data_IF_988919588010
#
_entry.id   IF_988919588010
#
_cell.length_a   1.000
_cell.length_b   1.000
_cell.length_c   1.000
_cell.angle_alpha   90.00
_cell.angle_beta   90.00
_cell.angle_gamma   90.00
#
_symmetry.space_group_name_H-M   'P 1'
#
loop_
_entity.id
_entity.type
_entity.pdbx_description
1 polymer ?
#
# COMPACT_ATOMS: atom_id res chain seq x y z
N UNK A 1 15.42 11.96 7.48
CA UNK A 1 14.52 13.03 8.03
C UNK A 1 14.39 13.52 9.98
N UNK A 2 14.37 14.34 9.82
CA UNK A 2 14.50 14.71 10.97
C UNK A 2 13.35 15.17 11.80
N UNK A 3 12.24 15.21 11.07
CA UNK A 3 10.60 15.48 11.14
C UNK A 3 10.05 14.55 10.28
N UNK A 4 9.41 13.52 10.32
CA UNK A 4 9.12 12.50 9.13
C UNK A 4 7.62 13.39 8.90
N UNK A 5 6.79 13.57 9.49
CA UNK A 5 5.23 14.06 9.53
C UNK A 5 5.27 15.52 8.59
N UNK A 6 6.36 16.01 8.21
CA UNK A 6 6.70 17.25 7.87
C UNK A 6 7.13 16.86 6.42
N UNK A 7 8.47 15.90 6.39
CA UNK A 7 8.97 15.89 5.26
C UNK A 7 8.75 14.89 4.40
N UNK A 8 7.95 13.79 4.77
CA UNK A 8 8.06 12.90 3.78
C UNK A 8 7.05 12.92 2.73
N UNK A 9 6.75 13.84 2.40
CA UNK A 9 5.76 14.51 1.43
C UNK A 9 6.74 14.51 -0.18
N UNK A 10 8.14 15.38 0.81
CA UNK A 10 8.84 16.10 -0.33
C UNK A 10 9.51 15.03 -0.07
N UNK A 11 10.33 14.43 0.50
CA UNK A 11 10.94 13.01 0.43
C UNK A 11 10.51 12.10 -0.74
N UNK A 12 9.41 11.74 -0.56
CA UNK A 12 8.28 10.87 -1.57
C UNK A 12 8.61 11.34 -3.04
N UNK A 13 8.62 12.57 -3.49
CA UNK A 13 8.77 13.74 -4.28
C UNK A 13 9.81 13.78 -4.88
N UNK A 14 11.19 13.81 -3.84
CA UNK A 14 12.57 13.98 -4.38
C UNK A 14 13.39 12.45 -4.92
N UNK A 15 12.90 11.75 -4.62
CA UNK A 15 13.21 10.04 -4.39
C UNK A 15 12.25 9.28 -6.16
N UNK A 16 10.95 9.74 -6.19
CA UNK A 16 10.13 9.18 -7.23
C UNK A 16 10.00 10.28 -8.46
N UNK A 17 10.12 11.64 -8.40
CA UNK A 17 9.70 12.63 -9.44
C UNK A 17 10.71 13.54 -9.43
N UNK A 18 11.82 13.81 -8.82
CA UNK A 18 13.56 14.88 -9.19
C UNK A 18 13.49 14.71 -10.32
N UNK A 19 13.37 16.20 -10.84
CA UNK A 19 14.28 16.32 -12.66
C UNK A 19 15.12 16.07 -13.25
N UNK A 20 16.28 16.30 -11.68
CA UNK A 20 17.30 15.63 -11.97
C UNK A 20 18.63 14.40 -11.45
N UNK A 21 18.66 13.54 -11.91
CA UNK A 21 18.84 12.39 -11.64
C UNK A 21 20.00 12.56 -10.32
N UNK A 22 21.40 13.46 -10.55
CA UNK A 22 21.73 13.61 -9.00
C UNK A 22 20.85 14.18 -8.00
N UNK A 23 20.22 14.72 -7.87
CA UNK A 23 19.06 14.88 -6.65
C UNK A 23 18.22 13.40 -6.67
N UNK A 24 17.68 12.87 -7.16
CA UNK A 24 17.20 11.77 -7.34
C UNK A 24 18.26 10.63 -6.66
N UNK A 25 19.10 10.42 -7.06
CA UNK A 25 20.11 9.74 -6.60
C UNK A 25 20.42 9.97 -5.12
N UNK A 26 20.83 11.89 -4.93
CA UNK A 26 21.67 11.98 -3.46
C UNK A 26 20.13 11.56 -2.18
N UNK A 27 18.71 11.76 -3.14
CA UNK A 27 17.59 11.51 -1.78
C UNK A 27 17.90 10.02 -1.64
N UNK A 28 17.76 9.06 -2.61
CA UNK A 28 17.49 7.57 -1.90
C UNK A 28 18.66 7.47 -1.39
N UNK A 29 20.28 7.91 -1.19
CA UNK A 29 21.55 7.77 -0.87
C UNK A 29 21.21 8.42 1.00
N UNK A 30 20.95 9.34 0.88
CA UNK A 30 20.19 10.24 2.03
C UNK A 30 18.84 9.74 2.63
N UNK A 31 18.21 9.02 2.48
CA UNK A 31 16.72 8.67 2.79
C UNK A 31 16.01 7.25 2.96
N UNK A 32 16.96 6.57 2.05
CA UNK A 32 16.72 4.75 2.49
C UNK A 32 18.35 4.01 2.80
N UNK A 33 17.84 3.37 3.95
CA UNK A 33 18.53 2.98 4.68
C UNK A 33 19.49 1.57 3.52
N UNK A 34 20.72 1.38 3.85
CA UNK A 34 21.69 0.48 3.21
C UNK A 34 21.36 -0.56 2.56
N UNK A 35 20.39 -1.24 3.68
CA UNK A 35 20.08 -2.70 3.28
C UNK A 35 18.38 -2.55 3.63
N UNK A 36 17.93 -1.33 3.23
CA UNK A 36 16.00 -1.55 2.81
C UNK A 36 15.47 -2.67 2.04
N UNK A 37 14.25 -3.12 2.16
CA UNK A 37 13.03 -3.68 1.29
C UNK A 37 12.71 -3.06 0.41
N UNK A 38 12.55 -3.20 -0.44
CA UNK A 38 10.98 -2.75 -1.27
C UNK A 38 10.46 -3.71 -2.14
N UNK A 39 9.09 -3.64 -1.81
CA UNK A 39 7.79 -4.39 -2.41
C UNK A 39 7.08 -3.99 -3.50
N UNK A 40 7.04 -3.79 -4.75
CA UNK A 40 6.05 -3.23 -5.57
C UNK A 40 5.44 -4.70 -6.18
N UNK A 41 3.92 -4.61 -7.31
CA UNK A 41 3.31 -5.50 -7.67
C UNK A 41 4.48 -6.41 -8.92
N UNK A 42 5.49 -5.60 -9.64
CA UNK A 42 5.77 -5.46 -10.49
C UNK A 42 7.16 -6.34 -10.25
N UNK A 43 7.88 -5.71 -9.24
CA UNK A 43 9.10 -6.53 -8.56
C UNK A 43 9.17 -6.03 -7.17
N UNK A 44 10.54 -6.77 -6.76
CA UNK A 44 11.27 -6.16 -5.08
C UNK A 44 12.22 -6.68 -4.82
N UNK A 45 12.47 -6.14 -3.95
CA UNK A 45 13.88 -6.08 -3.41
C UNK A 45 14.01 -6.50 -1.55
N UNK A 46 14.45 -7.52 -1.29
CA UNK A 46 14.70 -8.38 -0.27
C UNK A 46 15.97 -7.43 0.64
N UNK A 47 15.42 -7.77 1.95
CA UNK A 47 16.56 -6.89 3.08
C UNK A 47 18.02 -7.51 2.62
N UNK A 48 18.96 -6.92 2.49
CA UNK A 48 20.48 -7.63 2.23
C UNK A 48 21.03 -6.19 2.25
N UNK A 49 22.62 -6.58 2.98
CA UNK A 49 23.55 -5.47 2.54
C UNK A 49 23.85 -4.77 1.17
N UNK A 50 23.63 -3.56 1.47
CA UNK A 50 23.75 -2.96 -0.39
C UNK A 50 22.38 -2.90 -0.97
N UNK A 51 21.74 -3.84 -0.21
CA UNK A 51 20.57 -3.38 -1.07
C UNK A 51 19.48 -2.11 -1.57
N UNK A 52 20.14 -1.23 -1.07
CA UNK A 52 19.28 0.06 -1.97
C UNK A 52 20.20 0.41 -3.09
N UNK A 53 21.44 -0.36 -3.54
CA UNK A 53 21.51 0.11 -4.91
C UNK A 53 20.55 -1.00 -5.91
N UNK A 54 19.75 -1.87 -5.98
CA UNK A 54 19.23 -2.27 -6.48
C UNK A 54 17.38 -1.01 -6.45
N UNK A 55 17.38 -0.46 -5.25
CA UNK A 55 16.24 0.49 -5.39
C UNK A 55 16.41 1.22 -6.14
N UNK A 56 17.78 2.19 -6.72
CA UNK A 56 18.32 2.80 -7.14
C UNK A 56 18.23 2.18 -8.45
N UNK A 57 18.52 1.02 -8.97
CA UNK A 57 18.22 0.78 -10.68
C UNK A 57 17.63 0.84 -10.79
N UNK A 58 15.92 0.36 -9.78
CA UNK A 58 14.66 0.94 -10.21
C UNK A 58 14.25 1.79 -10.71
N UNK A 59 14.34 2.69 -9.60
CA UNK A 59 14.31 4.11 -9.90
C UNK A 59 15.18 4.53 -10.95
N UNK A 60 16.10 4.53 -11.79
CA UNK A 60 16.61 4.84 -12.18
C UNK A 60 15.93 4.08 -14.13
N UNK A 61 15.77 3.21 -14.09
CA UNK A 61 14.74 2.42 -14.90
C UNK A 61 13.62 2.93 -15.40
N UNK A 62 12.45 3.65 -13.66
CA UNK A 62 11.58 3.97 -14.18
C UNK A 62 11.79 5.62 -14.75
N UNK A 63 12.38 6.23 -14.66
CA UNK A 63 13.24 7.37 -15.11
C UNK A 63 13.39 7.05 -17.12
N UNK A 64 14.36 6.14 -17.17
CA UNK A 64 14.28 5.33 -18.98
C UNK A 64 13.02 5.35 -19.25
N UNK A 65 12.35 4.91 -18.71
CA UNK A 65 10.71 4.47 -19.05
C UNK A 65 9.86 5.33 -19.31
N UNK A 66 10.10 6.62 -18.16
CA UNK A 66 8.72 7.89 -18.50
C UNK A 66 9.89 8.91 -17.73
N UNK A 67 10.44 9.26 -18.92
CA UNK A 67 10.93 10.79 -18.59
C UNK A 67 10.30 12.10 -18.28
N UNK A 68 8.83 11.70 -18.78
CA UNK A 68 7.50 12.72 -17.95
C UNK A 68 6.84 12.16 -16.67
N UNK A 69 7.00 12.12 -15.99
CA UNK A 69 6.62 11.04 -14.21
C UNK A 69 6.06 12.25 -13.94
N UNK A 70 5.03 12.62 -13.46
CA UNK A 70 3.67 13.59 -12.65
C UNK A 70 4.00 12.43 -11.41
N UNK A 71 3.54 13.32 -10.81
CA UNK A 71 3.63 12.35 -9.04
C UNK A 71 2.99 13.61 -8.74
N UNK A 72 1.92 13.30 -7.73
CA UNK A 72 0.98 13.90 -6.53
C UNK A 72 0.57 13.08 -5.06
N UNK A 73 1.17 13.61 -4.21
CA UNK A 73 0.69 13.31 -3.13
C UNK A 73 -0.41 13.71 -2.39
N UNK A 74 -1.72 13.35 -2.29
CA UNK A 74 -2.72 13.78 -2.13
C UNK A 74 -3.23 13.56 -0.48
N UNK A 75 -2.34 12.92 -0.09
CA UNK A 75 -2.79 12.52 1.82
C UNK A 75 -1.43 11.62 2.30
N UNK A 76 -1.14 12.58 3.70
CA UNK A 76 0.00 11.84 4.22
C UNK A 76 -0.41 11.28 5.62
N UNK A 77 -0.19 10.37 6.18
CA UNK A 77 -0.56 9.61 7.65
C UNK A 77 0.85 9.44 8.43
N UNK A 78 0.83 9.88 9.40
CA UNK A 78 2.37 9.02 9.88
C UNK A 78 2.09 8.75 11.70
N UNK A 79 2.64 7.39 11.70
CA UNK A 79 2.27 6.72 12.34
C UNK A 79 3.83 7.20 13.46
N UNK A 80 3.97 8.04 14.89
CA UNK A 80 5.14 7.75 15.19
C UNK A 80 5.47 6.51 15.97
N UNK A 81 4.06 6.11 16.71
CA UNK A 81 4.93 5.08 17.61
C UNK A 81 5.38 3.66 16.88
N UNK A 82 4.24 3.51 15.75
CA UNK A 82 5.01 2.29 14.74
C UNK A 82 6.22 2.28 14.10
N UNK A 83 6.15 4.05 13.79
CA UNK A 83 7.82 4.37 13.40
C UNK A 83 6.99 3.75 11.23
N UNK A 84 6.09 4.00 11.23
CA UNK A 84 4.96 3.92 10.07
C UNK A 84 4.44 5.33 9.38
N UNK A 85 4.58 5.26 7.64
CA UNK A 85 3.95 6.48 7.38
C UNK A 85 3.21 5.99 6.28
N UNK A 86 2.02 6.33 5.79
CA UNK A 86 0.98 5.83 4.37
C UNK A 86 0.95 7.06 3.94
N UNK A 87 1.20 6.95 2.27
CA UNK A 87 0.74 8.30 1.75
C UNK A 87 0.18 7.60 0.52
N UNK A 88 -1.12 8.74 0.08
CA UNK A 88 -2.09 8.30 -0.79
C UNK A 88 -1.35 9.07 -2.45
N UNK A 89 -0.79 8.57 -3.26
CA UNK A 89 -0.32 9.02 -4.27
C UNK A 89 -0.93 8.54 -5.28
N UNK A 90 -0.83 9.63 -6.37
CA UNK A 90 -1.73 9.64 -7.95
C UNK A 90 -0.55 9.69 -8.66
N UNK A 91 0.04 9.26 -9.63
CA UNK A 91 1.00 9.13 -10.48
C UNK A 91 0.80 9.25 -12.12
N UNK A 92 1.14 9.54 -13.12
CA UNK A 92 1.00 9.38 -14.66
C UNK A 92 2.06 9.21 -14.71
N UNK A 93 1.98 8.13 -15.45
CA UNK A 93 3.68 7.17 -15.73
C UNK A 93 3.31 6.81 -17.03
N UNK A 94 3.92 7.30 -18.07
CA UNK A 94 4.15 7.37 -19.88
C UNK A 94 5.32 6.68 -20.21
N UNK A 95 5.15 5.42 -20.59
CA UNK A 95 5.93 4.77 -21.17
C UNK A 95 6.76 5.06 -22.19
N UNK A 96 8.07 5.59 -22.37
CA UNK A 96 8.26 6.45 -24.02
C UNK A 96 8.21 5.81 -24.57
N UNK A 97 8.35 4.45 -24.82
CA UNK A 97 7.75 3.67 -26.47
C UNK A 97 6.42 3.25 -26.74
N UNK A 98 5.78 3.52 -25.92
CA UNK A 98 4.39 3.36 -25.99
C UNK A 98 3.66 4.57 -26.58
N UNK A 99 2.54 3.77 -27.27
CA UNK A 99 1.89 4.79 -28.63
C UNK A 99 0.38 5.35 -27.64
N UNK A 100 0.32 4.43 -26.33
CA UNK A 100 -0.71 4.16 -25.71
C UNK A 100 -0.98 5.99 -24.96
N UNK A 101 -2.12 6.23 -24.88
CA UNK A 101 -2.05 7.58 -23.51
C UNK A 101 -1.63 7.48 -22.80
N UNK A 102 -1.09 8.14 -21.43
CA UNK A 102 -1.08 7.79 -20.52
C UNK A 102 -2.23 7.90 -19.23
N UNK A 103 -2.37 7.24 -18.28
CA UNK A 103 -3.80 7.23 -17.32
C UNK A 103 -3.29 7.85 -16.13
N UNK A 104 -4.01 8.42 -15.07
CA UNK A 104 -3.94 8.48 -13.62
C UNK A 104 -3.94 6.79 -13.02
N UNK A 105 -2.66 6.63 -12.40
CA UNK A 105 -2.61 5.53 -11.40
C UNK A 105 -2.62 6.08 -9.83
N UNK A 106 -3.50 5.75 -9.40
CA UNK A 106 -3.68 5.48 -7.73
C UNK A 106 -2.78 4.49 -6.72
N UNK A 107 -1.94 4.70 -5.88
CA UNK A 107 -1.61 3.75 -5.15
C UNK A 107 -1.71 4.44 -3.44
N UNK A 108 -1.10 3.19 -2.40
CA UNK A 108 -1.23 3.85 -1.10
C UNK A 108 0.26 3.54 -1.39
N UNK A 109 1.56 4.05 -0.52
CA UNK A 109 2.28 3.50 -0.16
C UNK A 109 2.63 3.91 1.23
N UNK A 110 3.21 2.48 1.23
CA UNK A 110 3.56 2.51 3.02
C UNK A 110 5.12 2.59 3.35
N UNK A 111 5.46 3.33 3.98
CA UNK A 111 7.11 3.30 4.71
C UNK A 111 7.05 3.11 5.95
N UNK A 112 7.82 1.52 6.60
CA UNK A 112 8.27 1.74 7.71
C UNK A 112 9.66 1.96 7.39
N UNK A 113 9.65 3.25 9.07
CA UNK A 113 11.27 4.41 9.39
C UNK A 113 11.91 3.46 10.05
N UNK A 114 13.00 4.16 10.01
CA UNK A 114 14.14 3.26 10.94
C UNK A 114 14.52 3.90 11.48
N UNK A 115 14.77 4.39 13.33
CA UNK A 115 15.24 5.64 13.82
C UNK A 115 16.91 5.40 13.29
N UNK A 116 17.92 6.13 12.95
CA UNK A 116 19.02 6.17 13.31
C UNK A 116 20.36 7.42 13.50
N UNK A 117 21.34 7.38 13.98
CA UNK A 117 21.98 8.41 15.03
C UNK A 117 22.35 9.47 13.69
N UNK A 118 22.28 10.67 13.53
CA UNK A 118 22.47 11.55 12.47
C UNK A 118 24.11 11.52 12.57
N UNK A 119 24.29 11.19 11.22
CA UNK A 119 25.98 10.85 10.69
C UNK A 119 26.68 12.39 10.87
N UNK A 120 26.11 13.91 10.62
CA UNK A 120 26.42 14.64 11.29
C UNK A 120 26.86 15.20 12.66
N UNK A 121 25.80 14.59 13.66
CA UNK A 121 25.48 15.03 15.28
C UNK A 121 25.19 13.97 15.81
N UNK A 122 25.79 12.63 16.25
CA UNK A 122 25.44 11.80 17.17
C UNK A 122 24.28 11.76 17.76
N UNK A 123 24.39 12.85 18.58
CA UNK A 123 23.23 13.52 19.53
C UNK A 123 21.84 13.00 19.14
N UNK A 124 22.03 13.71 17.48
CA UNK A 124 20.29 13.64 16.71
C UNK A 124 19.95 11.89 16.09
N UNK A 125 18.54 12.35 16.64
CA UNK A 125 18.11 10.84 15.52
C UNK A 125 18.09 11.23 14.31
N UNK A 126 17.56 10.65 13.44
CA UNK A 126 17.24 10.94 11.85
C UNK A 126 16.68 9.43 11.59
N UNK A 127 15.43 9.63 10.63
CA UNK A 127 15.01 8.15 10.44
C UNK A 127 14.78 8.22 8.85
N UNK A 128 15.39 7.09 8.46
CA UNK A 128 15.60 6.53 6.95
C UNK A 128 14.53 5.76 6.88
N UNK A 129 14.30 5.38 5.45
CA UNK A 129 13.31 4.76 4.59
C UNK A 129 14.08 2.88 4.79
N UNK A 130 13.58 1.82 5.88
CA UNK A 130 14.33 0.61 5.69
C UNK A 130 13.34 -0.11 5.12
N UNK A 131 11.49 -0.09 4.62
CA UNK A 131 10.86 -0.43 4.13
C UNK A 131 10.19 0.02 3.47
N UNK A 132 9.86 -0.24 1.64
CA UNK A 132 8.86 0.57 0.69
C UNK A 132 7.96 -0.37 0.21
N UNK A 133 6.44 -0.31 0.60
CA UNK A 133 5.76 -0.53 -0.04
C UNK A 133 4.64 -0.38 -0.67
N UNK A 134 4.66 -0.57 -2.11
CA UNK A 134 3.20 -0.06 -2.78
C UNK A 134 2.19 -0.71 -3.48
N UNK A 135 0.85 -0.35 -2.38
CA UNK A 135 -0.03 -0.94 -3.14
C UNK A 135 -1.29 -0.06 -4.51
N UNK A 136 -1.32 -0.91 -4.82
CA UNK A 136 -2.49 -0.45 -6.27
C UNK A 136 -3.63 -1.19 -6.29
N UNK A 137 -4.86 -0.82 -6.84
CA UNK A 137 -6.02 -1.44 -7.22
C UNK A 137 -5.28 -1.79 -8.50
N UNK A 138 -6.09 -3.47 -8.85
CA UNK A 138 -6.06 -4.10 -10.43
C UNK A 138 -6.11 -2.88 -11.64
N UNK A 139 -6.77 -2.27 -11.28
CA UNK A 139 -7.06 -1.21 -12.29
C UNK A 139 -6.15 -0.15 -12.57
N UNK A 140 -5.34 0.28 -11.45
CA UNK A 140 -4.60 1.11 -10.99
C UNK A 140 -3.43 0.38 -11.84
N UNK A 141 -2.93 -0.32 -11.48
CA UNK A 141 -1.96 -1.07 -11.86
C UNK A 141 -2.21 -1.32 -13.20
N UNK A 142 -3.26 -1.76 -13.67
CA UNK A 142 -3.21 -1.60 -15.21
C UNK A 142 -3.49 0.31 -16.04
N UNK A 143 -3.87 0.82 -14.93
CA UNK A 143 -3.73 2.66 -15.91
C UNK A 143 -1.71 2.28 -15.49
N UNK A 144 -1.06 1.80 -14.91
CA UNK A 144 0.06 2.01 -14.46
C UNK A 144 0.84 1.42 -15.85
N UNK A 145 0.82 0.33 -16.80
CA UNK A 145 1.32 -0.39 -17.69
C UNK A 145 0.90 -0.76 -18.64
N UNK A 146 -0.54 -0.57 -18.50
CA UNK A 146 -1.19 -0.83 -20.32
C UNK A 146 -2.74 -0.56 -20.26
N UNK A 147 -2.93 1.03 -20.08
CA UNK A 147 -4.46 1.95 -19.71
C UNK A 147 -5.59 1.73 -20.56
N UNK A 148 -5.58 0.74 -21.84
CA UNK A 148 -6.83 -0.09 -22.18
C UNK A 148 -7.11 -1.20 -21.82
N UNK A 149 -6.26 -1.74 -21.05
CA UNK A 149 -6.80 -3.07 -19.97
C UNK A 149 -7.75 -2.29 -18.90
N UNK A 150 -7.52 -1.11 -18.58
CA UNK A 150 -8.83 -0.70 -17.52
C UNK A 150 -9.87 -1.61 -17.81
N UNK A 151 -11.01 -0.82 -18.83
CA UNK A 151 -12.40 -1.24 -18.73
C UNK A 151 -12.58 -3.14 -18.49
N UNK A 152 -11.76 -3.76 -19.12
CA UNK A 152 -11.46 -5.11 -18.97
C UNK A 152 -11.22 -5.64 -17.84
N UNK A 153 -10.54 -4.94 -16.74
CA UNK A 153 -10.21 -5.55 -15.09
C UNK A 153 -11.39 -5.04 -14.94
N UNK A 154 -11.97 -3.93 -14.75
CA UNK A 154 -13.54 -3.38 -14.36
C UNK A 154 -14.34 -4.19 -14.36
N UNK A 155 -14.51 -5.06 -15.61
CA UNK A 155 -15.78 -5.66 -16.26
C UNK A 155 -15.24 -7.03 -15.50
N UNK A 156 -14.10 -7.28 -15.25
CA UNK A 156 -14.01 -8.47 -14.58
C UNK A 156 -14.25 -8.25 -12.72
N UNK A 157 -13.67 -7.39 -12.81
CA UNK A 157 -14.60 -7.07 -11.22
C UNK A 157 -15.59 -6.98 -10.58
N UNK A 158 -16.11 -6.66 -11.61
CA UNK A 158 -18.24 -6.25 -11.46
C UNK A 158 -18.49 -8.42 -11.77
N UNK A 159 -18.09 -8.98 -12.94
CA UNK A 159 -18.33 -10.12 -13.13
C UNK A 159 -17.89 -11.10 -11.72
N UNK A 160 -16.81 -10.58 -10.87
CA UNK A 160 -16.99 -11.46 -9.89
C UNK A 160 -17.86 -10.84 -9.20
N UNK A 161 -18.05 -9.51 -8.84
CA UNK A 161 -19.45 -9.24 -8.05
C UNK A 161 -20.59 -9.97 -7.73
N UNK A 162 -20.70 -10.12 -9.31
CA UNK A 162 -21.83 -10.69 -9.96
C UNK A 162 -22.20 -12.12 -9.60
N UNK A 163 -20.88 -13.01 -9.76
CA UNK A 163 -20.93 -14.38 -9.10
C UNK A 163 -21.19 -14.55 -7.78
N UNK A 164 -20.63 -13.64 -7.07
CA UNK A 164 -20.19 -13.68 -5.39
C UNK A 164 -21.72 -13.52 -4.99
N UNK A 165 -22.61 -12.50 -5.53
CA UNK A 165 -23.61 -12.43 -4.79
C UNK A 165 -24.88 -13.50 -5.54
N UNK A 166 -24.18 -14.10 -6.57
CA UNK A 166 -25.34 -14.97 -7.17
C UNK A 166 -25.04 -16.53 -6.35
N UNK A 167 -23.48 -16.60 -6.01
CA UNK A 167 -23.30 -18.34 -4.92
C UNK A 167 -24.73 -17.66 -3.87
N UNK A 168 -23.62 -16.37 -3.41
CA UNK A 168 -24.37 -16.58 -2.21
C UNK A 168 -25.56 -16.81 -1.32
N UNK A 169 -26.68 -15.96 -2.74
CA UNK A 169 -27.98 -17.04 -2.45
C UNK A 169 -28.21 -18.19 -2.57
N UNK A 170 -27.28 -18.90 -3.86
CA UNK A 170 -27.27 -20.21 -3.67
C UNK A 170 -27.01 -20.58 -2.47
N UNK A 171 -26.03 -20.43 -1.93
CA UNK A 171 -25.16 -21.46 -0.81
C UNK A 171 -26.07 -20.87 0.55
N UNK A 172 -26.97 -19.69 0.59
CA UNK A 172 -28.28 -19.66 1.74
C UNK A 172 -29.27 -20.20 1.48
N UNK A 173 -29.69 -20.53 0.13
CA UNK A 173 -31.26 -21.63 -0.16
C UNK A 173 -30.86 -23.06 0.23
N UNK A 174 -29.55 -22.80 0.40
CA UNK A 174 -28.99 -24.47 0.61
C UNK A 174 -28.42 -24.69 2.11
N UNK A 175 -28.71 -23.84 2.74
CA UNK A 175 -28.53 -23.49 4.40
C UNK A 175 -27.13 -23.55 4.64
N UNK A 176 -25.97 -22.99 3.96
CA UNK A 176 -24.73 -23.08 4.29
C UNK A 176 -24.57 -21.94 4.87
N UNK A 177 -25.00 -20.67 4.45
CA UNK A 177 -25.25 -19.25 5.14
C UNK A 177 -26.48 -19.03 5.59
N UNK A 178 -27.07 -19.22 7.20
CA UNK A 178 -28.24 -18.65 7.40
C UNK A 178 -28.02 -17.47 8.69
N UNK A 179 -28.61 -16.57 8.41
CA UNK A 179 -28.76 -15.59 9.85
C UNK A 179 -29.79 -15.76 10.88
N UNK A 180 -29.30 -16.64 12.19
CA UNK A 180 -30.23 -17.28 12.86
C UNK A 180 -30.08 -16.20 13.98
N UNK A 181 -31.64 -16.13 14.06
CA UNK A 181 -31.60 -14.84 15.36
C UNK A 181 -30.93 -15.03 16.57
N UNK A 182 -29.99 -14.39 17.14
CA UNK A 182 -29.01 -14.25 17.91
C UNK A 182 -29.83 -15.13 18.92
N UNK A 183 -28.76 -15.39 20.44
CA UNK A 183 -29.36 -15.71 21.59
C UNK A 183 -30.40 -14.58 22.08
N UNK A 184 -31.67 -15.17 22.25
CA UNK A 184 -32.81 -14.03 21.94
C UNK A 184 -33.75 -13.80 20.75
N UNK A 185 -33.30 -14.71 19.96
CA UNK A 185 -35.06 -14.80 19.14
C UNK A 185 -35.50 -13.70 18.32
N UNK A 186 -34.42 -12.44 18.45
CA UNK A 186 -34.03 -11.44 17.64
C UNK A 186 -33.49 -11.44 16.32
N UNK A 187 -33.61 -11.72 15.27
CA UNK A 187 -32.56 -11.42 14.09
C UNK A 187 -32.07 -10.09 13.95
N UNK A 188 -30.82 -9.49 13.57
CA UNK A 188 -30.00 -8.10 13.19
C UNK A 188 -30.29 -7.77 12.71
N UNK A 189 -31.62 -6.74 12.98
CA UNK A 189 -31.83 -5.57 12.45
C UNK A 189 -31.47 -4.49 12.87
N UNK A 190 -29.94 -4.47 11.99
CA UNK A 190 -29.36 -2.30 12.57
C UNK A 190 -30.36 -1.67 12.18
N UNK A 191 -30.75 -0.89 13.42
CA UNK A 191 -31.29 0.56 12.82
C UNK A 191 -30.30 1.44 12.80
N UNK A 192 -30.13 2.35 11.75
CA UNK A 192 -29.21 3.72 11.99
C UNK A 192 -28.93 4.29 13.31
N UNK A 193 -29.60 4.22 14.18
CA UNK A 193 -30.03 4.95 15.34
C UNK A 193 -29.22 4.19 16.50
N UNK A 194 -28.51 3.62 15.98
CA UNK A 194 -27.70 3.02 16.93
C UNK A 194 -27.78 1.87 17.78
N UNK A 195 -28.14 0.99 17.69
CA UNK A 195 -28.35 -0.23 18.46
C UNK A 195 -26.68 -0.53 18.38
N UNK A 196 -26.58 -0.97 20.18
CA UNK A 196 -25.09 -1.85 19.77
C UNK A 196 -25.33 -2.90 19.46
N UNK A 197 -23.82 -3.62 18.37
CA UNK A 197 -23.54 -4.44 18.43
C UNK A 197 -23.69 -5.50 19.38
N UNK A 198 -24.16 -6.67 19.58
CA UNK A 198 -24.01 -7.86 20.39
C UNK A 198 -22.88 -8.07 20.60
N UNK A 199 -22.68 -8.23 22.10
CA UNK A 199 -21.10 -8.31 21.75
C UNK A 199 -20.70 -10.16 21.81
N UNK A 200 -19.08 -9.82 21.39
CA UNK A 200 -18.75 -11.09 20.76
C UNK A 200 -18.99 -12.40 21.04
N UNK A 201 -19.43 -13.11 21.84
CA UNK A 201 -19.71 -14.15 22.24
C UNK A 201 -18.54 -15.26 22.65
N UNK A 202 -18.42 -15.86 23.70
CA UNK A 202 -17.15 -16.77 24.15
C UNK A 202 -16.78 -17.57 23.46
N UNK A 203 -17.21 -18.41 22.68
CA UNK A 203 -16.94 -19.38 21.69
C UNK A 203 -15.81 -18.48 20.48
N UNK A 204 -17.00 -17.35 20.22
CA UNK A 204 -16.19 -16.44 18.54
C UNK A 204 -14.90 -16.07 19.34
N UNK A 205 -14.81 -15.32 20.95
CA UNK A 205 -13.64 -14.85 21.33
C UNK A 205 -12.38 -15.70 21.43
N UNK A 206 -12.97 -17.17 22.38
CA UNK A 206 -12.28 -17.99 22.15
C UNK A 206 -11.66 -18.59 20.44
N UNK A 207 -12.11 -18.67 19.45
CA UNK A 207 -11.77 -19.05 18.11
C UNK A 207 -11.41 -17.61 17.37
N UNK A 208 -10.97 -16.34 17.90
CA UNK A 208 -10.67 -15.63 16.89
C UNK A 208 -9.26 -14.95 17.81
N UNK A 209 -9.07 -15.54 19.03
CA UNK A 209 -7.76 -15.80 19.72
C UNK A 209 -6.60 -16.75 19.23
N UNK A 210 -7.24 -18.18 19.46
CA UNK A 210 -6.80 -19.20 18.62
C UNK A 210 -5.97 -19.03 17.36
N UNK A 211 -6.80 -18.36 16.67
CA UNK A 211 -6.28 -17.95 15.40
C UNK A 211 -5.40 -16.83 15.12
N UNK A 212 -5.63 -15.71 15.87
CA UNK A 212 -4.46 -15.03 16.33
C UNK A 212 -3.20 -15.13 16.47
N UNK A 213 -3.48 -16.58 17.53
CA UNK A 213 -1.97 -17.16 18.21
C UNK A 213 -1.41 -17.86 16.91
N UNK A 214 -2.16 -18.72 16.26
CA UNK A 214 -1.40 -19.47 15.45
C UNK A 214 -0.91 -18.88 14.28
N UNK A 215 -1.26 -17.94 13.62
CA UNK A 215 -0.64 -16.77 12.99
C UNK A 215 0.45 -16.32 13.27
N UNK A 216 1.06 -16.42 15.19
CA UNK A 216 2.49 -15.79 15.28
C UNK A 216 3.21 -16.90 15.79
N UNK A 217 2.75 -18.05 15.55
CA UNK A 217 4.04 -18.81 15.53
C UNK A 217 4.53 -19.17 14.45
N UNK A 218 4.23 -18.96 13.40
CA UNK A 218 4.78 -19.13 11.76
C UNK A 218 5.57 -17.96 12.05
#
# INVERSE_FOLDING_TARGET
MEDPAKEIADVALLVTAAVNPEVQKAAVLKYYAADMRFRHPLCAVSHAPHSRDAMLSILQWYRIMSPILTVHVNGVTYDAEKNAAFLEITQVFHIRWSPLKPAPSRLIVHLTLRPEPSPTDPSKTIYVIAEHEDFYHPDDLAALVTPPLIPLIRLGLHAATLACRVNARVFEALGYWSVKDGEGGQGVALRPEGEPLPPIGAEEQSALELDGKRTKDE
#
